data_IF_194546949873
#
_entry.id   IF_194546949873
#
_cell.length_a   1.000
_cell.length_b   1.000
_cell.length_c   1.000
_cell.angle_alpha   90.00
_cell.angle_beta   90.00
_cell.angle_gamma   90.00
#
_symmetry.space_group_name_H-M   'P 1'
#
loop_
_entity.id
_entity.type
_entity.pdbx_description
1 polymer ?
#
# COMPACT_ATOMS: atom_id res chain seq x y z
N UNK A 1 20.49 30.15 0.78
CA UNK A 1 19.72 29.26 0.62
C UNK A 1 19.97 27.73 -0.38
N UNK A 2 19.64 27.20 0.79
CA UNK A 2 19.79 25.31 0.12
C UNK A 2 19.27 25.41 -0.85
N UNK A 3 20.01 24.74 -1.76
CA UNK A 3 19.23 24.03 -3.03
C UNK A 3 18.35 23.47 -2.87
N UNK A 4 17.11 23.18 -2.77
CA UNK A 4 16.26 21.97 -2.47
C UNK A 4 16.21 21.82 -3.80
N UNK A 5 17.15 20.14 -4.21
CA UNK A 5 17.64 19.48 -5.10
C UNK A 5 16.47 17.95 -4.77
N UNK A 6 15.87 17.48 -5.56
CA UNK A 6 15.02 16.30 -5.50
C UNK A 6 16.20 15.23 -5.42
N UNK A 7 15.82 13.96 -4.18
CA UNK A 7 16.99 13.14 -3.93
C UNK A 7 15.99 11.98 -4.27
N UNK A 8 16.18 11.34 -5.60
CA UNK A 8 15.15 10.00 -5.96
C UNK A 8 15.65 8.60 -5.05
N UNK A 9 16.50 8.82 -4.77
CA UNK A 9 17.60 7.71 -3.60
C UNK A 9 16.58 8.02 -2.78
N UNK A 10 16.79 8.82 -1.66
CA UNK A 10 16.09 9.52 -0.62
C UNK A 10 14.74 9.02 -0.38
N UNK A 11 13.99 9.28 -1.70
CA UNK A 11 12.81 8.93 -1.65
C UNK A 11 12.08 7.60 -2.02
N UNK A 12 13.38 7.10 -2.13
CA UNK A 12 13.37 5.73 -2.58
C UNK A 12 13.62 4.59 -1.64
N UNK A 13 14.61 5.44 -0.34
CA UNK A 13 15.08 4.55 1.06
C UNK A 13 13.52 4.81 1.53
N UNK A 14 13.07 5.71 1.59
CA UNK A 14 11.64 6.10 2.27
C UNK A 14 10.83 5.37 1.65
N UNK A 15 10.42 5.00 0.77
CA UNK A 15 9.66 3.56 0.71
C UNK A 15 9.99 2.26 0.57
N UNK A 16 11.03 1.91 0.69
CA UNK A 16 11.73 0.85 0.55
C UNK A 16 11.48 0.00 2.53
N UNK A 17 11.30 0.95 2.83
CA UNK A 17 10.57 0.23 4.20
C UNK A 17 9.07 0.09 4.27
N UNK A 18 8.25 0.47 3.29
CA UNK A 18 6.58 -0.28 2.81
C UNK A 18 6.78 -0.84 1.80
N UNK A 19 7.66 -1.51 1.48
CA UNK A 19 8.00 -2.62 0.30
C UNK A 19 7.13 -3.76 0.14
N UNK A 20 6.27 -3.67 -0.25
CA UNK A 20 4.74 -4.62 -0.87
C UNK A 20 4.11 -5.26 0.37
N UNK A 21 3.52 -4.08 1.35
CA UNK A 21 2.56 -4.91 2.37
C UNK A 21 1.83 -5.85 1.90
N UNK A 22 1.73 -6.88 2.13
CA UNK A 22 1.17 -8.00 1.42
C UNK A 22 0.29 -8.88 2.50
N UNK A 23 -1.33 -8.96 2.39
CA UNK A 23 -1.97 -9.55 2.90
C UNK A 23 -1.94 -11.17 1.91
N UNK A 24 -2.07 -12.53 3.09
CA UNK A 24 -2.52 -13.74 1.67
C UNK A 24 -3.82 -13.52 1.07
N UNK A 25 -4.24 -12.98 0.36
CA UNK A 25 -5.40 -12.66 -0.75
C UNK A 25 -5.63 -14.13 -1.29
N UNK A 26 -7.11 -14.48 -0.57
CA UNK A 26 -7.94 -15.47 -0.84
C UNK A 26 -7.98 -16.41 -0.41
N UNK A 27 -7.40 -16.55 1.48
CA UNK A 27 -8.13 -17.33 1.91
C UNK A 27 -9.42 -16.51 2.44
N UNK A 28 -10.23 -18.01 2.11
CA UNK A 28 -12.02 -17.79 3.26
C UNK A 28 -12.06 -18.27 4.54
N UNK A 29 -12.46 -17.48 5.34
CA UNK A 29 -12.85 -18.23 6.71
C UNK A 29 -14.35 -19.60 5.84
N UNK A 30 -13.71 -20.72 5.63
CA UNK A 30 -15.19 -21.36 5.24
C UNK A 30 -15.63 -22.05 6.63
N UNK A 31 -16.51 -22.13 6.31
CA UNK A 31 -17.52 -23.25 7.89
C UNK A 31 -17.69 -24.48 7.07
N UNK A 32 -17.68 -25.39 7.55
CA UNK A 32 -18.13 -26.57 7.31
C UNK A 32 -19.92 -26.81 7.58
N UNK A 33 -20.41 -28.15 7.92
CA UNK A 33 -21.30 -28.28 8.31
C UNK A 33 -22.00 -27.25 9.63
N UNK A 34 -21.23 -26.07 10.08
CA UNK A 34 -21.89 -25.88 11.09
C UNK A 34 -23.22 -24.69 10.76
N UNK A 35 -24.54 -25.38 11.34
CA UNK A 35 -25.80 -24.63 11.29
C UNK A 35 -26.06 -23.43 12.46
N UNK A 36 -25.06 -23.43 13.03
CA UNK A 36 -25.07 -22.33 14.25
C UNK A 36 -25.19 -20.86 13.80
N UNK A 37 -26.40 -20.26 13.79
CA UNK A 37 -26.28 -18.60 13.02
C UNK A 37 -24.79 -17.77 13.39
N UNK A 38 -24.29 -17.31 14.15
CA UNK A 38 -23.45 -16.73 14.98
C UNK A 38 -22.41 -17.59 14.49
N UNK A 39 -22.01 -18.48 14.23
CA UNK A 39 -20.54 -18.85 13.78
C UNK A 39 -20.47 -18.27 12.33
N UNK A 40 -21.91 -18.70 11.47
CA UNK A 40 -21.95 -18.09 10.40
C UNK A 40 -21.91 -16.44 10.38
N UNK A 41 -22.11 -15.82 11.31
CA UNK A 41 -22.10 -14.77 11.26
C UNK A 41 -21.06 -13.96 11.42
N UNK A 42 -19.72 -14.62 11.96
CA UNK A 42 -18.41 -14.65 12.45
C UNK A 42 -17.89 -15.10 11.39
N UNK A 43 -17.85 -15.99 10.42
CA UNK A 43 -17.17 -16.08 8.94
C UNK A 43 -17.94 -14.67 8.31
N UNK A 44 -18.74 -14.41 8.32
CA UNK A 44 -18.96 -13.32 7.36
C UNK A 44 -18.55 -12.07 7.74
N UNK A 45 -18.31 -11.64 9.18
CA UNK A 45 -17.64 -10.30 9.31
C UNK A 45 -16.23 -10.36 9.15
N UNK A 46 -15.86 -11.88 9.59
CA UNK A 46 -14.11 -12.65 9.28
C UNK A 46 -13.29 -12.09 7.91
N UNK A 47 -14.60 -12.57 7.05
CA UNK A 47 -14.18 -12.51 5.47
C UNK A 47 -14.14 -10.98 4.82
N UNK A 48 -15.24 -10.29 5.84
CA UNK A 48 -14.81 -8.98 4.86
C UNK A 48 -13.93 -7.91 5.80
N UNK A 49 -13.25 -8.18 7.12
CA UNK A 49 -12.69 -7.82 7.13
C UNK A 49 -11.44 -8.09 6.93
N UNK A 50 -10.77 -9.03 6.21
CA UNK A 50 -10.25 -10.17 5.17
C UNK A 50 -10.11 -9.17 4.15
N UNK A 51 -11.45 -8.61 2.86
CA UNK A 51 -11.12 -7.88 2.11
C UNK A 51 -10.89 -6.37 2.13
N UNK A 52 -11.27 -5.85 3.46
CA UNK A 52 -11.43 -4.77 3.63
C UNK A 52 -9.40 -4.10 4.00
N UNK A 53 -8.81 -5.23 5.36
CA UNK A 53 -7.60 -5.03 5.05
C UNK A 53 -6.68 -5.09 3.52
N UNK A 54 -7.28 -6.06 2.72
CA UNK A 54 -6.40 -6.16 1.48
C UNK A 54 -6.94 -4.84 0.20
N UNK A 55 -7.96 -4.50 0.71
CA UNK A 55 -8.44 -3.23 0.22
C UNK A 55 -6.98 -2.11 0.52
N UNK A 56 -7.14 -1.83 2.09
CA UNK A 56 -6.30 -1.77 2.90
C UNK A 56 -5.10 -0.92 2.88
N UNK A 57 -4.16 -2.44 2.23
CA UNK A 57 -2.97 -2.96 1.90
C UNK A 57 -2.62 -2.18 0.35
N UNK A 58 -3.37 -2.29 -0.56
CA UNK A 58 -3.78 -2.02 -1.83
C UNK A 58 -3.71 -0.40 -1.94
N UNK A 59 -3.70 0.25 -1.27
CA UNK A 59 -4.01 1.69 -1.00
C UNK A 59 -2.72 2.25 -0.59
N UNK A 60 -2.47 1.45 0.35
CA UNK A 60 -0.80 1.81 1.09
C UNK A 60 0.45 1.79 -0.35
N UNK A 61 0.31 0.84 -0.94
CA UNK A 61 1.00 0.56 -1.49
C UNK A 61 0.79 1.57 -2.88
N UNK A 62 -0.05 1.64 -3.50
CA UNK A 62 -0.80 2.50 -4.03
C UNK A 62 0.05 3.91 -4.09
N UNK A 63 -0.36 4.57 -2.69
CA UNK A 63 0.31 5.73 -2.40
C UNK A 63 1.60 5.73 -2.04
N UNK A 64 2.37 4.78 -1.63
CA UNK A 64 4.07 4.69 -1.50
C UNK A 64 4.16 4.88 -2.73
N UNK A 65 3.62 3.88 -3.86
CA UNK A 65 4.31 4.20 -5.20
C UNK A 65 4.17 5.77 -5.90
N UNK A 66 3.42 6.61 -5.86
CA UNK A 66 3.24 7.93 -6.00
C UNK A 66 4.59 9.06 -5.43
N UNK A 67 5.28 8.25 -4.35
CA UNK A 67 6.60 9.23 -4.26
C UNK A 67 7.55 9.23 -4.75
N UNK A 68 8.00 7.76 -5.45
CA UNK A 68 9.57 8.08 -6.23
C UNK A 68 9.03 8.43 -8.03
N UNK A 69 7.46 8.30 -8.33
CA UNK A 69 6.94 8.89 -8.89
C UNK A 69 7.04 10.54 -9.27
N UNK A 70 6.48 10.67 -8.18
CA UNK A 70 6.65 12.26 -7.98
C UNK A 70 8.50 13.34 -7.85
N UNK A 71 9.11 12.48 -7.07
CA UNK A 71 10.42 12.80 -7.41
C UNK A 71 11.13 12.34 -8.43
N UNK A 72 10.50 11.50 -9.34
CA UNK A 72 11.50 11.31 -10.79
C UNK A 72 10.83 13.46 -11.87
N UNK A 73 9.48 13.50 -10.97
CA UNK A 73 9.17 14.41 -11.68
C UNK A 73 9.70 15.64 -11.75
N UNK A 74 9.81 15.94 -10.18
CA UNK A 74 10.32 16.94 -10.01
C UNK A 74 12.26 17.04 -10.09
N UNK A 75 12.58 15.76 -9.84
CA UNK A 75 14.22 15.69 -10.47
C UNK A 75 14.76 15.96 -12.29
N UNK A 76 13.33 15.48 -12.78
CA UNK A 76 13.71 16.38 -14.14
C UNK A 76 13.49 17.64 -14.45
N UNK A 77 12.67 18.63 -13.58
CA UNK A 77 12.39 19.50 -13.49
C UNK A 77 13.46 20.74 -13.25
N UNK A 78 14.52 20.05 -12.25
CA UNK A 78 15.48 20.70 -11.57
C UNK A 78 16.48 20.35 -12.42
N UNK A 79 16.68 19.35 -12.84
CA UNK A 79 17.84 18.96 -14.42
C UNK A 79 17.53 20.17 -15.42
N UNK A 80 16.27 20.66 -15.97
CA UNK A 80 15.94 21.59 -16.56
C UNK A 80 16.16 22.95 -16.73
N UNK A 81 15.94 23.15 -15.04
CA UNK A 81 16.05 24.50 -14.98
C UNK A 81 17.49 25.06 -13.95
N UNK A 82 18.20 25.20 -14.92
CA UNK A 82 19.75 25.47 -14.63
C UNK A 82 19.64 27.41 -14.25
N UNK A 83 20.21 27.50 -13.10
CA UNK A 83 20.71 28.73 -12.50
C UNK A 83 22.22 28.43 -12.69
#
# INVERSE_FOLDING_TARGET
>A
MVKVTSNQGAAQAAVSGISNVSVSGGQKCMLGKSNISSIKKGSEIGNKMLNDLTKFVSSVNTQANKFPKLAAVIAARDSQTKF
#
